data_IF_340724455881
#
_entry.id   IF_340724455881
#
_cell.length_a   1.000
_cell.length_b   1.000
_cell.length_c   1.000
_cell.angle_alpha   90.00
_cell.angle_beta   90.00
_cell.angle_gamma   90.00
#
_symmetry.space_group_name_H-M   'P 1'
#
loop_
_entity.id
_entity.type
_entity.pdbx_description
1 polymer ?
#
# COMPACT_ATOMS: atom_id res chain seq x y z
N UNK A 1 -47.14 34.53 37.44
CA UNK A 1 -47.24 32.75 37.26
C UNK A 1 -46.97 32.76 35.66
N UNK A 2 -45.57 32.04 36.60
CA UNK A 2 -44.59 30.95 35.47
C UNK A 2 -45.05 30.13 35.16
N UNK A 3 -45.91 29.58 34.29
CA UNK A 3 -46.59 28.43 33.93
C UNK A 3 -45.48 27.51 32.74
N UNK A 4 -44.23 27.10 33.67
CA UNK A 4 -43.18 26.30 32.86
C UNK A 4 -44.23 24.92 32.48
N UNK A 5 -44.18 25.29 30.87
CA UNK A 5 -45.26 24.19 30.76
C UNK A 5 -44.36 22.71 30.65
N UNK A 6 -43.92 21.74 31.61
CA UNK A 6 -43.39 20.59 31.97
C UNK A 6 -43.79 19.25 30.74
N UNK A 7 -44.69 19.34 29.82
CA UNK A 7 -44.52 18.65 28.57
C UNK A 7 -43.86 18.97 27.99
N UNK A 8 -43.51 20.31 27.64
CA UNK A 8 -42.96 21.13 26.45
C UNK A 8 -41.11 20.32 27.26
N UNK A 9 -41.11 20.64 28.35
CA UNK A 9 -39.23 20.53 28.83
C UNK A 9 -39.16 18.85 28.77
N UNK A 10 -40.26 18.27 28.92
CA UNK A 10 -39.97 16.91 28.07
C UNK A 10 -39.44 16.16 27.08
N UNK A 11 -40.28 17.27 26.12
CA UNK A 11 -40.54 17.13 24.97
C UNK A 11 -38.93 17.50 24.35
N UNK A 12 -38.33 18.86 25.21
CA UNK A 12 -37.20 19.38 24.50
C UNK A 12 -35.84 18.31 25.20
N UNK A 13 -36.02 18.11 26.17
CA UNK A 13 -35.27 16.85 26.99
C UNK A 13 -34.59 15.33 25.94
N UNK A 14 -36.07 14.85 25.48
CA UNK A 14 -36.41 13.59 24.77
C UNK A 14 -35.43 14.25 23.79
N UNK A 15 -35.63 15.24 23.11
CA UNK A 15 -35.07 16.01 21.35
C UNK A 15 -33.01 15.99 21.86
N UNK A 16 -32.88 16.84 22.96
CA UNK A 16 -32.00 16.66 23.22
C UNK A 16 -31.23 14.98 23.28
N UNK A 17 -31.85 14.33 24.19
CA UNK A 17 -30.83 13.03 24.48
C UNK A 17 -30.95 12.00 23.11
N UNK A 18 -32.14 12.11 22.47
CA UNK A 18 -31.92 11.70 20.88
C UNK A 18 -31.07 11.81 20.16
N UNK A 19 -30.63 13.41 19.66
CA UNK A 19 -29.83 14.25 18.96
C UNK A 19 -28.16 13.63 19.86
N UNK A 20 -27.76 13.93 21.56
CA UNK A 20 -26.85 13.20 21.59
C UNK A 20 -26.45 11.76 21.53
N UNK A 21 -27.92 10.81 21.71
CA UNK A 21 -27.43 9.21 21.59
C UNK A 21 -27.42 9.09 19.71
N UNK A 22 -27.49 10.37 18.73
CA UNK A 22 -27.44 9.38 17.51
C UNK A 22 -26.01 10.05 17.30
N UNK A 23 -25.19 10.94 17.73
CA UNK A 23 -24.15 11.45 17.56
C UNK A 23 -23.07 10.58 18.33
N UNK A 24 -23.10 9.57 19.44
CA UNK A 24 -22.77 8.97 20.42
C UNK A 24 -22.51 7.59 19.30
N UNK A 25 -23.45 7.53 19.00
CA UNK A 25 -23.54 5.95 17.97
C UNK A 25 -22.53 6.37 16.84
N UNK A 26 -22.65 7.59 16.37
CA UNK A 26 -22.01 8.12 15.11
C UNK A 26 -20.39 7.90 14.92
N UNK A 27 -20.19 8.48 16.42
CA UNK A 27 -19.03 8.17 16.65
C UNK A 27 -17.84 6.95 17.49
N UNK A 28 -18.94 6.13 18.36
CA UNK A 28 -18.93 4.48 18.41
C UNK A 28 -18.47 3.96 17.23
N UNK A 29 -19.16 4.13 15.88
CA UNK A 29 -19.07 3.73 14.56
C UNK A 29 -17.44 4.13 13.96
N UNK A 30 -17.36 5.11 14.36
CA UNK A 30 -15.92 5.74 13.82
C UNK A 30 -14.76 5.03 14.11
N UNK A 31 -15.18 5.17 15.56
CA UNK A 31 -13.92 4.47 16.53
C UNK A 31 -13.93 2.94 15.68
N UNK A 32 -15.00 2.22 16.04
CA UNK A 32 -14.95 0.84 15.99
C UNK A 32 -14.31 0.72 14.17
N UNK A 33 -14.60 1.47 13.36
CA UNK A 33 -14.22 1.11 11.82
C UNK A 33 -12.68 1.51 12.05
N UNK A 34 -11.72 2.66 12.32
CA UNK A 34 -10.52 2.87 12.78
C UNK A 34 -10.20 1.34 13.63
N UNK A 35 -10.64 1.01 14.90
CA UNK A 35 -9.91 -0.18 15.66
C UNK A 35 -9.91 -1.28 14.58
N UNK A 36 -10.81 -1.45 13.71
CA UNK A 36 -11.02 -2.42 12.98
C UNK A 36 -9.35 -2.28 11.60
N UNK A 37 -9.64 -0.70 11.14
CA UNK A 37 -8.38 -0.97 10.40
C UNK A 37 -7.67 -0.42 10.87
N UNK A 38 -6.63 -0.55 12.01
CA UNK A 38 -5.40 -0.88 12.40
C UNK A 38 -5.53 -2.29 12.94
N UNK A 39 -6.32 -3.70 13.07
CA UNK A 39 -6.13 -4.58 13.24
C UNK A 39 -5.75 -5.21 12.08
N UNK A 40 -6.63 -4.99 10.91
CA UNK A 40 -6.69 -5.80 9.82
C UNK A 40 -5.76 -5.45 8.78
N UNK A 41 -4.89 -4.17 8.85
CA UNK A 41 -3.96 -3.01 8.15
C UNK A 41 -5.49 -2.57 6.73
N UNK A 42 -6.14 -1.93 7.23
CA UNK A 42 -7.08 -1.06 6.74
C UNK A 42 -7.00 -1.26 4.77
N UNK A 43 -6.76 0.33 4.60
CA UNK A 43 -6.94 0.63 3.25
C UNK A 43 -4.96 0.64 2.89
N UNK A 44 -4.29 -0.04 3.88
CA UNK A 44 -3.00 -0.19 3.35
C UNK A 44 -2.61 -0.44 1.73
N UNK A 45 -1.33 0.31 1.26
CA UNK A 45 -1.04 -0.80 0.18
C UNK A 45 0.70 -0.74 0.33
N UNK A 46 1.23 -2.02 -0.03
CA UNK A 46 2.39 -1.90 -0.38
C UNK A 46 2.71 -2.54 -1.80
N UNK A 47 3.71 -1.46 -2.22
CA UNK A 47 4.07 -1.89 -3.95
C UNK A 47 5.46 -1.21 -3.93
N UNK A 48 5.95 -2.01 -5.08
CA UNK A 48 7.46 -1.59 -5.34
C UNK A 48 7.19 -0.25 -6.83
N UNK A 49 8.75 0.30 -6.15
CA UNK A 49 9.16 1.44 -6.96
C UNK A 49 10.49 1.74 -7.17
N UNK A 50 10.99 2.04 -8.68
CA UNK A 50 12.58 1.62 -9.05
C UNK A 50 12.83 3.48 -8.35
N UNK A 51 13.93 2.93 -8.40
CA UNK A 51 15.32 3.86 -7.90
C UNK A 51 16.61 3.65 -7.95
N UNK A 52 17.09 4.66 -9.07
CA UNK A 52 18.73 4.76 -9.12
C UNK A 52 19.58 5.26 -7.94
N UNK A 53 20.05 4.78 -7.21
CA UNK A 53 21.44 4.97 -6.67
C UNK A 53 22.52 4.50 -6.14
N UNK A 54 23.41 4.86 -6.08
CA UNK A 54 24.82 4.35 -6.35
C UNK A 54 25.36 3.69 -7.94
N UNK A 55 25.07 3.83 -8.37
CA UNK A 55 25.12 3.25 -9.71
C UNK A 55 24.91 1.78 -9.62
N UNK A 56 23.51 1.67 -9.14
CA UNK A 56 22.30 0.32 -9.32
C UNK A 56 20.82 1.37 -9.59
N UNK A 57 19.99 0.74 -10.56
CA UNK A 57 18.71 0.07 -10.38
C UNK A 57 18.27 -0.40 -9.67
N UNK A 58 17.73 -0.41 -8.20
CA UNK A 58 16.98 -1.16 -7.79
C UNK A 58 15.08 -1.19 -7.43
N UNK A 59 14.50 -1.51 -7.39
CA UNK A 59 12.96 -1.61 -6.92
C UNK A 59 13.02 -1.85 -5.70
N UNK A 60 12.51 -0.59 -5.06
CA UNK A 60 12.02 -0.66 -3.42
C UNK A 60 10.57 -0.74 -3.32
N UNK A 61 10.07 -1.32 -1.97
CA UNK A 61 9.10 -1.57 -0.83
C UNK A 61 8.86 0.11 -0.96
N UNK A 62 7.23 0.36 -1.19
CA UNK A 62 6.93 1.27 -0.85
C UNK A 62 5.57 1.60 -0.18
N UNK A 63 5.26 2.32 0.78
CA UNK A 63 3.83 1.88 1.27
C UNK A 63 2.91 3.44 1.19
N UNK A 64 1.55 3.23 1.01
CA UNK A 64 0.73 4.27 1.12
C UNK A 64 -1.12 3.36 1.42
N UNK A 65 -1.29 4.78 2.35
CA UNK A 65 -2.84 4.21 2.91
C UNK A 65 -2.54 4.99 4.55
N UNK A 66 -3.54 4.85 5.50
CA UNK A 66 -3.85 5.77 6.46
C UNK A 66 -3.76 4.72 7.50
N UNK A 67 -2.91 3.15 6.97
CA UNK A 67 -2.94 2.52 8.37
C UNK A 67 -1.64 1.64 8.15
N UNK A 68 -0.99 1.00 8.84
CA UNK A 68 0.33 -0.12 8.48
C UNK A 68 -0.28 -1.34 7.98
N UNK A 69 0.63 -1.25 6.60
CA UNK A 69 0.76 -3.09 6.00
C UNK A 69 1.61 -3.98 7.16
N UNK A 70 0.49 -5.13 7.49
CA UNK A 70 1.18 -5.81 7.99
C UNK A 70 1.67 -7.38 7.56
N UNK A 71 2.33 -8.23 8.34
CA UNK A 71 2.91 -9.36 7.86
C UNK A 71 2.56 -9.29 6.31
N UNK A 72 3.78 -8.29 5.47
CA UNK A 72 4.16 -8.25 4.24
C UNK A 72 4.88 -9.09 4.25
N UNK A 73 4.97 -10.15 2.96
CA UNK A 73 5.29 -11.12 2.52
C UNK A 73 5.38 -11.15 1.06
N UNK A 74 6.73 -10.65 0.26
CA UNK A 74 7.03 -10.79 -0.76
C UNK A 74 7.54 -11.76 -1.55
N UNK A 75 7.42 -12.20 -2.74
CA UNK A 75 7.55 -13.41 -3.56
C UNK A 75 7.45 -12.43 -5.45
N UNK A 76 8.75 -13.07 -5.73
CA UNK A 76 9.36 -12.78 -6.86
C UNK A 76 9.27 -13.79 -8.07
N UNK A 77 8.27 -13.85 -8.63
CA UNK A 77 8.47 -14.69 -10.23
C UNK A 77 9.07 -14.11 -11.56
N UNK A 78 9.17 -14.88 -12.16
CA UNK A 78 9.73 -14.64 -13.71
C UNK A 78 8.57 -14.23 -14.78
N UNK A 79 8.91 -14.36 -16.18
CA UNK A 79 7.63 -14.29 -16.92
C UNK A 79 6.87 -15.52 -17.31
N UNK A 80 7.42 -16.60 -16.91
CA UNK A 80 6.99 -17.67 -16.94
C UNK A 80 5.90 -18.35 -16.03
N UNK A 81 6.09 -17.43 -14.56
CA UNK A 81 5.87 -17.40 -13.21
C UNK A 81 5.85 -18.31 -12.38
N UNK A 82 7.53 -18.71 -12.59
CA UNK A 82 7.83 -19.66 -11.93
C UNK A 82 8.64 -17.89 -11.13
N UNK A 83 8.52 -18.94 -9.31
CA UNK A 83 9.27 -18.30 -8.39
C UNK A 83 10.60 -18.94 -8.27
N UNK A 84 11.00 -16.94 -8.55
CA UNK A 84 12.55 -16.74 -8.34
C UNK A 84 13.18 -16.53 -7.17
N UNK A 85 12.29 -15.61 -5.87
CA UNK A 85 12.91 -15.09 -5.33
C UNK A 85 11.66 -15.14 -3.92
N UNK A 86 11.74 -15.77 -3.01
CA UNK A 86 11.14 -15.48 -1.55
C UNK A 86 10.51 -16.84 -1.20
N UNK A 87 9.46 -17.25 -0.62
CA UNK A 87 9.05 -15.94 0.26
C UNK A 87 9.80 -15.02 0.91
N UNK A 88 9.64 -13.82 0.96
CA UNK A 88 10.93 -13.27 1.51
C UNK A 88 9.48 -11.96 2.86
N UNK A 89 9.67 -12.71 4.06
CA UNK A 89 8.98 -11.98 5.20
C UNK A 89 9.50 -10.44 5.36
N UNK A 90 9.04 -9.58 5.26
CA UNK A 90 9.60 -8.23 5.37
C UNK A 90 8.53 -7.52 6.56
N UNK A 91 7.69 -8.22 7.31
CA UNK A 91 6.66 -7.57 8.21
C UNK A 91 6.05 -6.77 8.67
N UNK A 92 6.04 -5.28 9.13
CA UNK A 92 5.19 -4.62 9.19
C UNK A 92 5.79 -3.30 8.39
N UNK A 93 4.90 -2.64 7.82
CA UNK A 93 5.61 -1.60 6.73
C UNK A 93 4.63 -0.42 7.33
N UNK A 94 5.36 0.85 7.14
CA UNK A 94 4.61 2.43 8.00
C UNK A 94 5.31 3.18 7.10
N UNK A 95 4.38 4.65 6.34
CA UNK A 95 4.92 5.19 5.44
C UNK A 95 5.92 6.06 6.86
N UNK A 96 7.18 6.26 5.94
CA UNK A 96 8.51 7.16 6.72
C UNK A 96 8.64 6.77 7.96
N UNK A 97 8.66 5.15 8.02
CA UNK A 97 9.62 4.27 9.36
C UNK A 97 10.56 3.53 8.46
N UNK A 98 11.20 4.48 7.15
CA UNK A 98 12.51 3.91 6.14
C UNK A 98 12.17 2.74 5.85
N UNK A 99 11.76 1.70 6.45
CA UNK A 99 11.33 0.11 5.67
C UNK A 99 10.65 0.55 4.25
N UNK A 100 9.76 1.73 4.43
CA UNK A 100 9.52 2.28 3.05
C UNK A 100 10.51 2.81 1.68
N UNK A 101 11.49 2.06 1.72
CA UNK A 101 13.27 2.37 1.07
C UNK A 101 13.74 1.16 1.15
N UNK A 102 13.06 0.05 1.29
CA UNK A 102 13.79 -1.21 1.85
C UNK A 102 14.01 -2.12 0.28
N UNK A 103 15.00 -2.33 -0.29
CA UNK A 103 15.05 -2.96 -1.69
C UNK A 103 15.18 -4.79 -0.85
N UNK A 104 14.03 -5.28 -1.00
CA UNK A 104 14.31 -6.51 -0.16
C UNK A 104 14.21 -7.83 -1.29
N UNK A 105 14.23 -7.78 -2.24
CA UNK A 105 14.54 -8.76 -3.24
C UNK A 105 15.86 -8.24 -4.18
N UNK A 106 16.40 -9.37 -4.37
CA UNK A 106 17.77 -9.58 -4.76
C UNK A 106 17.92 -9.08 -6.29
N UNK A 107 17.15 -10.03 -6.79
CA UNK A 107 16.61 -10.53 -8.01
C UNK A 107 16.21 -9.18 -8.85
N UNK A 108 15.29 -8.04 -8.05
CA UNK A 108 15.02 -6.73 -8.58
C UNK A 108 15.54 -5.79 -8.19
N UNK A 109 17.60 -6.18 -8.51
CA UNK A 109 19.00 -5.74 -8.20
C UNK A 109 19.37 -5.16 -9.72
N UNK A 110 19.34 -3.97 -10.34
CA UNK A 110 20.57 -4.18 -11.36
C UNK A 110 21.43 -3.38 -11.17
N UNK A 111 22.92 -3.76 -11.78
CA UNK A 111 23.93 -2.81 -11.75
C UNK A 111 23.58 -2.07 -13.21
N UNK A 112 24.09 -0.48 -12.58
CA UNK A 112 23.81 0.63 -13.53
C UNK A 112 25.03 1.28 -13.89
N UNK A 113 25.58 1.20 -15.13
CA UNK A 113 24.94 1.00 -16.45
C UNK A 113 24.47 -0.32 -16.38
N UNK A 114 23.62 -0.85 -17.75
CA UNK A 114 23.28 -1.98 -18.38
C UNK A 114 24.50 -2.49 -18.71
N UNK A 115 24.44 -3.86 -18.30
CA UNK A 115 25.62 -4.67 -18.76
C UNK A 115 25.78 -4.77 -20.24
N UNK A 116 26.85 -5.44 -21.05
CA UNK A 116 26.62 -5.45 -22.40
C UNK A 116 25.66 -6.77 -22.87
N UNK A 117 25.06 -6.70 -23.53
CA UNK A 117 24.29 -7.70 -23.98
C UNK A 117 23.04 -8.23 -23.36
N UNK A 118 22.81 -7.11 -22.24
CA UNK A 118 21.44 -8.02 -21.66
C UNK A 118 20.22 -7.55 -22.66
N UNK A 119 19.07 -8.01 -21.91
CA UNK A 119 17.94 -8.41 -22.86
C UNK A 119 17.12 -7.77 -21.56
N UNK A 120 15.58 -7.31 -22.15
CA UNK A 120 14.22 -6.88 -21.24
C UNK A 120 14.42 -8.09 -20.15
N UNK A 121 14.29 -8.21 -19.07
CA UNK A 121 13.58 -8.83 -17.98
C UNK A 121 12.15 -8.53 -17.64
N UNK A 122 11.42 -9.34 -17.62
CA UNK A 122 9.85 -9.15 -16.57
C UNK A 122 9.91 -10.05 -15.51
N UNK A 123 8.60 -9.22 -14.54
CA UNK A 123 8.71 -9.96 -13.30
C UNK A 123 7.13 -9.93 -12.64
N UNK A 124 6.86 -11.07 -12.62
CA UNK A 124 5.23 -10.84 -11.46
C UNK A 124 5.60 -10.35 -10.01
N UNK A 125 5.84 -9.82 -9.24
CA UNK A 125 5.92 -9.50 -8.10
C UNK A 125 4.86 -9.80 -7.17
N UNK A 126 4.60 -10.52 -6.44
CA UNK A 126 3.26 -10.76 -5.53
C UNK A 126 3.44 -10.29 -3.70
N UNK A 127 2.69 -9.69 -3.58
CA UNK A 127 2.91 -8.95 -2.43
C UNK A 127 1.78 -9.39 -1.23
N UNK A 128 1.71 -10.04 -0.46
CA UNK A 128 0.80 -10.57 0.66
C UNK A 128 0.69 -9.69 1.83
N UNK A 129 0.00 -9.67 2.28
CA UNK A 129 0.05 -8.49 3.18
C UNK A 129 -1.42 -9.18 4.30
N UNK A 130 -1.75 -8.96 5.17
CA UNK A 130 -2.92 -9.05 6.05
C UNK A 130 -4.06 -9.20 5.50
N UNK A 131 -4.22 -7.46 5.12
CA UNK A 131 -5.27 -7.00 4.25
C UNK A 131 -5.52 -7.62 3.05
N UNK A 132 -4.60 -8.42 2.56
CA UNK A 132 -5.15 -8.79 0.75
C UNK A 132 -3.60 -9.27 0.24
N UNK A 133 -4.00 -9.48 -0.93
CA UNK A 133 -2.48 -9.72 -1.74
C UNK A 133 -2.56 -8.54 -3.47
N UNK A 134 -1.78 -8.19 -3.52
CA UNK A 134 -1.03 -7.37 -4.24
C UNK A 134 -0.53 -8.02 -5.44
N UNK A 135 -0.82 -8.10 -6.42
CA UNK A 135 0.12 -8.80 -7.99
C UNK A 135 1.05 -7.01 -8.51
N UNK A 136 2.32 -7.03 -8.99
CA UNK A 136 2.54 -6.25 -9.70
C UNK A 136 3.44 -7.15 -10.87
N UNK A 137 3.03 -6.18 -12.01
CA UNK A 137 4.14 -6.90 -13.28
C UNK A 137 4.96 -5.65 -13.54
N UNK A 138 6.51 -6.04 -13.37
CA UNK A 138 7.58 -5.11 -14.02
C UNK A 138 8.61 -6.06 -14.91
N UNK A 139 8.54 -4.76 -15.24
CA UNK A 139 9.30 -4.38 -16.86
C UNK A 139 10.76 -3.76 -16.78
N UNK A 140 11.91 -4.20 -16.89
CA UNK A 140 13.00 -3.75 -16.79
C UNK A 140 13.74 -3.74 -18.24
N UNK A 141 14.19 -2.87 -19.07
CA UNK A 141 15.44 -3.03 -20.18
C UNK A 141 15.82 -2.06 -20.31
N UNK A 142 17.64 -2.76 -21.08
CA UNK A 142 18.33 -1.54 -21.76
C UNK A 142 17.92 -0.51 -22.42
N UNK A 143 17.61 0.73 -22.43
CA UNK A 143 17.72 1.54 -24.01
C UNK A 143 18.70 2.75 -23.42
N UNK A 144 19.35 2.77 -24.66
CA UNK A 144 20.58 3.86 -24.94
C UNK A 144 21.48 4.14 -23.76
N UNK A 145 22.41 2.66 -23.22
CA UNK A 145 22.65 2.62 -21.99
C UNK A 145 22.51 2.62 -20.88
N UNK A 146 21.35 3.00 -20.54
CA UNK A 146 20.51 3.25 -18.93
C UNK A 146 19.40 1.87 -19.22
N UNK A 147 18.89 1.62 -17.86
CA UNK A 147 17.63 0.96 -17.47
C UNK A 147 16.56 1.64 -17.56
N UNK A 148 15.82 1.53 -18.42
CA UNK A 148 13.91 1.87 -18.39
C UNK A 148 13.29 0.96 -17.70
N UNK A 149 12.15 1.08 -16.91
CA UNK A 149 11.57 0.44 -16.34
C UNK A 149 9.82 0.70 -16.21
N UNK A 150 9.18 -0.05 -16.76
CA UNK A 150 7.74 -0.09 -16.30
C UNK A 150 6.96 -0.81 -15.72
N UNK A 151 5.90 -0.57 -15.14
CA UNK A 151 5.20 -1.49 -13.87
C UNK A 151 3.89 -1.39 -15.03
N UNK A 152 2.90 -2.79 -14.48
CA UNK A 152 1.52 -2.31 -14.58
C UNK A 152 1.16 -3.16 -13.33
N UNK A 153 0.16 -2.54 -13.10
CA UNK A 153 -0.81 -3.03 -11.95
C UNK A 153 -1.84 -3.58 -12.22
N UNK A 154 -1.75 -5.01 -11.32
CA UNK A 154 -2.90 -5.67 -11.63
C UNK A 154 -4.04 -4.97 -10.29
N UNK A 155 -5.17 -4.93 -10.47
CA UNK A 155 -5.79 -4.18 -9.29
C UNK A 155 -6.58 -5.53 -8.33
N UNK A 156 -6.53 -5.20 -7.27
CA UNK A 156 -7.36 -5.95 -6.80
C UNK A 156 -8.65 -5.67 -6.92
N UNK A 157 -9.69 -6.63 -6.48
CA UNK A 157 -11.19 -6.43 -6.85
C UNK A 157 -11.65 -5.44 -5.56
N UNK A 158 -10.97 -5.07 -4.95
CA UNK A 158 -11.46 -4.24 -3.46
C UNK A 158 -10.34 -3.02 -2.97
N UNK A 159 -9.13 -2.87 -3.82
CA UNK A 159 -8.42 -2.24 -3.62
C UNK A 159 -8.28 -0.52 -4.24
N UNK A 160 -8.17 0.70 -3.17
CA UNK A 160 -8.13 1.89 -3.97
C UNK A 160 -6.88 1.44 -5.46
N UNK A 161 -6.97 2.20 -6.33
CA UNK A 161 -6.10 2.33 -7.02
C UNK A 161 -5.23 2.79 -6.77
N UNK A 162 -3.69 2.12 -7.01
CA UNK A 162 -2.24 2.55 -6.44
C UNK A 162 -2.07 3.47 -7.24
N UNK A 163 -1.29 4.16 -6.73
CA UNK A 163 -1.02 5.60 -7.11
C UNK A 163 0.01 5.35 -8.22
N UNK A 164 -0.29 6.24 -9.24
CA UNK A 164 0.38 6.45 -10.34
C UNK A 164 2.44 6.01 -9.76
N UNK A 165 2.43 4.96 -11.24
CA UNK A 165 3.90 4.29 -10.49
C UNK A 165 4.45 5.30 -11.19
N UNK A 166 5.92 5.77 -10.11
CA UNK A 166 6.82 7.16 -11.24
C UNK A 166 7.96 6.19 -11.51
N UNK A 167 8.54 6.02 -13.02
CA UNK A 167 8.75 5.65 -13.75
C UNK A 167 10.46 6.20 -13.31
N UNK A 168 11.65 5.09 -13.45
CA UNK A 168 12.98 5.45 -13.37
C UNK A 168 13.37 6.59 -14.38
N UNK A 169 12.82 6.97 -15.26
CA UNK A 169 12.99 7.55 -16.22
C UNK A 169 12.17 9.58 -16.10
N UNK A 170 11.50 9.52 -14.61
CA UNK A 170 10.61 10.12 -14.52
C UNK A 170 11.38 11.12 -13.26
N UNK A 171 12.94 10.40 -12.48
CA UNK A 171 13.48 10.85 -11.31
C UNK A 171 14.65 11.02 -12.13
#
# INVERSE_FOLDING_TARGET
MRLTNPVLWIFLAAIFNALAAFFTIRDQDRQTTELRGWMTGGDSIVYFEPLRRGGRLAYFIRHTGSFPAYDVVVRVHDEDEHLIEGPIPVGMITGGSGLDWLAVAQSLRFPDPPPPGTTAKRFRVEIQARNGVAVQRLRVWPDQGRWRTESRDVQLPSARPLPPFREAQEQ
#
